data_IF_965405867865
#
_entry.id   IF_965405867865
#
_cell.length_a   1.000
_cell.length_b   1.000
_cell.length_c   1.000
_cell.angle_alpha   90.00
_cell.angle_beta   90.00
_cell.angle_gamma   90.00
#
_symmetry.space_group_name_H-M   'P 1'
#
loop_
_entity.id
_entity.type
_entity.pdbx_description
1 polymer ?
#
# COMPACT_ATOMS: atom_id res chain seq x y z
N UNK A 1 -3.45 9.36 -0.54
CA UNK A 1 -3.83 8.50 0.44
C UNK A 1 -2.68 7.22 0.56
N UNK A 2 -2.49 6.65 -0.91
CA UNK A 2 -1.72 5.26 -0.85
C UNK A 2 -0.16 6.17 -0.89
N UNK A 3 0.08 7.19 -0.95
CA UNK A 3 1.64 7.75 -0.74
C UNK A 3 1.75 8.58 0.73
N UNK A 4 1.11 8.24 1.91
CA UNK A 4 0.92 8.63 2.96
C UNK A 4 1.52 7.13 3.85
N UNK A 5 2.26 8.13 5.04
CA UNK A 5 2.47 6.57 5.87
C UNK A 5 1.26 6.12 6.54
N UNK A 6 1.38 4.97 7.18
CA UNK A 6 0.18 4.35 8.02
C UNK A 6 0.69 5.39 9.40
N UNK A 7 -0.72 5.65 10.01
CA UNK A 7 -0.64 6.62 11.13
C UNK A 7 -1.81 6.34 12.21
N UNK A 8 -1.46 5.81 13.39
CA UNK A 8 -2.42 5.20 14.31
C UNK A 8 -4.06 6.31 14.61
N UNK A 9 -3.17 7.35 14.51
CA UNK A 9 -3.66 8.33 15.51
C UNK A 9 -3.35 9.12 16.96
N UNK A 10 -3.89 9.50 18.00
CA UNK A 10 -3.43 9.49 19.18
C UNK A 10 -4.41 9.10 20.29
N UNK A 11 -5.73 8.18 19.85
CA UNK A 11 -6.04 7.83 20.73
C UNK A 11 -5.82 6.25 20.32
N UNK A 12 -6.08 5.79 22.06
CA UNK A 12 -4.93 4.37 22.31
C UNK A 12 -6.53 2.92 22.14
N UNK A 13 -7.21 2.80 20.68
CA UNK A 13 -7.14 1.86 20.61
C UNK A 13 -6.42 1.08 19.87
N UNK A 14 -6.65 -0.23 19.45
CA UNK A 14 -5.99 -1.30 18.99
C UNK A 14 -7.16 -2.22 18.05
N UNK A 15 -7.43 -1.39 16.99
CA UNK A 15 -7.98 -1.99 15.28
C UNK A 15 -7.01 -2.34 14.27
N UNK A 16 -7.41 -3.44 14.24
CA UNK A 16 -6.84 -3.90 13.00
C UNK A 16 -6.93 -3.46 11.84
N UNK A 17 -5.96 -2.92 10.49
CA UNK A 17 -6.04 -2.27 9.64
C UNK A 17 -5.34 -2.72 8.25
N UNK A 18 -5.52 -1.93 7.20
CA UNK A 18 -4.52 -2.22 6.32
C UNK A 18 -4.00 -0.93 5.65
N UNK A 19 -3.05 -0.91 5.51
CA UNK A 19 -2.33 0.72 4.63
C UNK A 19 -1.39 -0.17 3.80
N UNK A 20 -1.43 0.49 2.77
CA UNK A 20 -0.25 0.97 1.20
C UNK A 20 0.82 0.96 1.82
N UNK A 21 1.80 0.03 1.60
CA UNK A 21 3.24 0.48 1.94
C UNK A 21 4.12 0.88 0.54
N UNK A 22 4.38 1.58 -0.10
CA UNK A 22 4.86 2.40 -1.30
C UNK A 22 6.20 1.86 -1.65
N UNK A 23 6.94 1.45 -0.37
CA UNK A 23 8.47 0.88 -0.67
C UNK A 23 8.34 -0.45 -0.50
N UNK A 24 7.48 -1.33 -0.49
CA UNK A 24 7.15 -2.45 -0.73
C UNK A 24 6.49 -2.68 -1.76
N UNK A 25 5.52 -1.90 -2.59
CA UNK A 25 4.65 -1.82 -3.35
C UNK A 25 3.77 -3.26 -2.79
N UNK A 26 3.09 -2.99 -1.60
CA UNK A 26 1.86 -4.05 -1.19
C UNK A 26 1.24 -3.45 0.04
N UNK A 27 -0.16 -4.47 0.39
CA UNK A 27 -0.82 -3.75 1.36
C UNK A 27 -0.38 -4.27 2.85
N UNK A 28 -0.29 -3.80 4.15
CA UNK A 28 0.17 -4.48 5.32
C UNK A 28 -0.61 -3.67 6.01
N UNK A 29 -0.50 -4.55 7.18
CA UNK A 29 -1.44 -4.53 8.12
C UNK A 29 -0.44 -3.55 9.23
N UNK A 30 -1.82 -2.96 10.04
CA UNK A 30 -1.19 -1.90 11.13
C UNK A 30 -2.37 -1.85 12.36
N UNK A 31 -1.87 -1.26 13.11
CA UNK A 31 -3.16 -0.99 13.89
C UNK A 31 -3.47 0.31 14.02
N UNK A 32 -4.79 0.85 14.03
CA UNK A 32 -5.06 2.14 13.90
C UNK A 32 -6.08 2.13 15.75
N UNK A 33 -5.72 3.63 15.99
CA UNK A 33 -5.98 4.20 17.35
C UNK A 33 -7.34 4.53 17.80
N UNK A 34 -8.15 4.66 16.86
CA UNK A 34 -9.49 4.92 17.06
C UNK A 34 -10.22 6.07 16.37
N UNK A 35 -9.01 6.94 16.47
CA UNK A 35 -9.75 8.49 15.98
C UNK A 35 -8.37 9.12 15.43
N UNK A 36 -8.79 10.10 14.19
CA UNK A 36 -7.55 10.84 13.67
C UNK A 36 -7.20 9.93 12.71
N UNK A 37 -5.91 10.32 12.59
CA UNK A 37 -5.26 9.38 11.50
C UNK A 37 -5.55 10.05 10.02
N UNK A 38 -5.49 9.36 8.88
CA UNK A 38 -5.11 9.65 7.88
C UNK A 38 -5.87 8.99 6.59
N UNK A 39 -5.78 8.73 5.87
CA UNK A 39 -7.22 7.65 4.59
C UNK A 39 -6.20 6.82 4.32
N UNK A 40 -4.57 6.53 4.24
CA UNK A 40 -4.27 5.31 4.29
C UNK A 40 -4.57 3.85 5.21
N UNK A 41 -5.56 3.73 5.08
CA UNK A 41 -6.61 3.18 6.00
C UNK A 41 -7.62 2.20 5.40
N UNK A 42 -7.72 0.90 5.48
CA UNK A 42 -8.60 0.10 4.66
C UNK A 42 -9.12 -0.94 5.63
N UNK A 43 -10.34 -1.30 6.05
CA UNK A 43 -10.48 -2.75 6.51
C UNK A 43 -10.11 -3.94 6.15
N UNK A 44 -9.72 -4.08 4.82
CA UNK A 44 -9.56 -5.46 4.15
C UNK A 44 -8.35 -4.99 3.24
N UNK A 45 -7.62 -6.15 3.41
CA UNK A 45 -6.24 -6.18 2.45
C UNK A 45 -6.46 -6.33 0.87
N UNK A 46 -7.90 -6.33 0.47
CA UNK A 46 -8.35 -6.30 -0.63
C UNK A 46 -9.15 -5.20 -1.09
N UNK A 47 -9.38 -3.91 -0.34
CA UNK A 47 -9.98 -2.90 0.04
C UNK A 47 -8.69 -1.99 -0.34
N UNK A 48 -7.82 -2.24 0.03
CA UNK A 48 -6.39 -1.78 0.59
C UNK A 48 -5.65 -1.95 -1.40
N UNK A 49 -5.80 -3.22 -1.80
CA UNK A 49 -5.09 -3.45 -3.19
C UNK A 49 -5.82 -3.06 -3.92
N UNK A 50 -7.17 -3.06 -4.35
CA UNK A 50 -8.08 -2.60 -5.11
C UNK A 50 -7.98 -0.94 -5.52
N UNK A 51 -7.70 -0.25 -4.26
CA UNK A 51 -7.63 1.34 -4.59
C UNK A 51 -5.82 1.90 -4.67
N UNK A 52 -4.90 0.46 -4.50
CA UNK A 52 -3.54 1.48 -4.00
C UNK A 52 -3.09 0.59 -5.20
N UNK A 53 -3.19 -0.70 -5.64
CA UNK A 53 -1.96 -1.60 -6.84
C UNK A 53 -2.47 -1.26 -7.77
N UNK A 54 -4.13 -1.40 -7.70
CA UNK A 54 -4.66 -1.53 -9.59
C UNK A 54 -4.33 -0.10 -10.13
N UNK A 55 -3.68 1.10 -9.91
CA UNK A 55 -3.63 2.15 -10.34
C UNK A 55 -1.82 2.61 -10.98
N UNK A 56 -0.95 1.31 -10.35
CA UNK A 56 0.51 1.47 -11.10
C UNK A 56 -0.40 0.79 -12.82
N UNK A 57 0.32 1.05 -13.42
CA UNK A 57 0.23 0.63 -14.78
C UNK A 57 1.40 -0.50 -14.78
N UNK A 58 0.95 -1.70 -15.12
CA UNK A 58 1.96 -2.92 -15.61
C UNK A 58 3.41 -1.70 -15.77
N UNK A 59 4.21 -1.72 -15.07
CA UNK A 59 5.99 -1.86 -14.77
C UNK A 59 6.23 -2.00 -16.37
N UNK A 60 6.77 -1.30 -17.66
CA UNK A 60 6.79 -1.65 -18.73
C UNK A 60 7.84 -2.88 -18.37
N UNK A 61 7.43 -4.08 -19.68
CA UNK A 61 8.07 -5.21 -19.33
C UNK A 61 9.93 -4.77 -19.82
N UNK A 62 10.62 -4.84 -19.01
CA UNK A 62 12.04 -3.92 -19.95
C UNK A 62 12.86 -5.82 -19.85
N UNK A 63 12.18 -6.19 -21.36
CA UNK A 63 13.15 -7.15 -21.71
C UNK A 63 14.33 -7.55 -21.80
N UNK A 64 14.74 -8.73 -21.18
CA UNK A 64 15.68 -9.79 -21.15
C UNK A 64 15.92 -9.41 -22.63
N UNK A 65 16.83 -9.54 -23.33
CA UNK A 65 17.49 -9.54 -24.14
C UNK A 65 18.88 -9.60 -24.47
N UNK A 66 19.83 -10.65 -23.62
CA UNK A 66 20.93 -11.16 -24.04
C UNK A 66 21.05 -11.43 -24.40
N UNK A 67 21.71 -11.46 -25.80
CA UNK A 67 22.24 -12.21 -26.86
C UNK A 67 22.14 -11.65 -28.16
N UNK A 68 23.55 -11.27 -28.89
CA UNK A 68 23.87 -11.85 -30.22
C UNK A 68 23.12 -10.44 -31.08
N UNK A 69 23.63 -9.44 -31.71
CA UNK A 69 24.41 -9.70 -33.01
C UNK A 69 24.54 -7.95 -33.25
N UNK A 70 25.95 -7.65 -32.74
CA UNK A 70 26.88 -7.44 -33.70
C UNK A 70 28.77 -7.08 -33.09
#
# INVERSE_FOLDING_TARGET
MCSQQADPGPCRGSFPKFYYDSSARTCRQFFYGGCDGNANRFSTQSECESVCIHREEPAPAGNDTSLSHL
#
